data_IF_234465326925
#
_entry.id   IF_234465326925
#
_cell.length_a   1.000
_cell.length_b   1.000
_cell.length_c   1.000
_cell.angle_alpha   90.00
_cell.angle_beta   90.00
_cell.angle_gamma   90.00
#
_symmetry.space_group_name_H-M   'P 1'
#
loop_
_entity.id
_entity.type
_entity.pdbx_description
1 polymer ?
#
# COMPACT_ATOMS: atom_id res chain seq x y z
N UNK A 1 3.04 12.97 -10.52
CA UNK A 1 2.08 13.09 -9.44
C UNK A 1 2.58 12.77 -8.25
N UNK A 2 2.13 11.14 -7.93
CA UNK A 2 2.75 10.39 -6.81
C UNK A 2 4.35 10.67 -6.79
N UNK A 3 5.01 10.55 -7.56
CA UNK A 3 6.42 10.45 -7.72
C UNK A 3 6.78 11.80 -7.50
N UNK A 4 5.77 12.59 -7.79
CA UNK A 4 6.66 14.49 -7.79
C UNK A 4 6.42 14.61 -6.08
N UNK A 5 5.13 14.30 -5.44
CA UNK A 5 4.88 13.81 -4.07
C UNK A 5 6.08 13.78 -3.25
N UNK A 6 6.53 12.18 -4.00
CA UNK A 6 7.47 11.20 -2.91
C UNK A 6 8.27 11.79 -2.62
N UNK A 7 9.32 12.66 -3.93
CA UNK A 7 10.71 13.05 -3.97
C UNK A 7 10.46 14.64 -3.52
N UNK A 8 9.35 15.35 -3.37
CA UNK A 8 9.09 16.78 -2.98
C UNK A 8 9.60 16.40 -1.22
N UNK A 9 8.71 15.53 -0.92
CA UNK A 9 8.99 14.87 0.09
C UNK A 9 10.01 13.93 1.27
N UNK A 10 11.28 14.04 0.21
CA UNK A 10 12.26 13.44 0.47
C UNK A 10 13.32 14.66 0.77
N UNK A 11 13.01 15.81 0.42
CA UNK A 11 13.90 17.11 0.76
C UNK A 11 13.95 17.14 2.00
N UNK A 12 12.90 17.24 2.87
CA UNK A 12 12.47 17.06 4.46
C UNK A 12 12.77 15.55 4.84
N UNK A 13 12.73 14.92 4.52
CA UNK A 13 12.65 13.41 5.44
C UNK A 13 13.06 12.54 4.65
N UNK A 14 14.42 11.93 5.24
CA UNK A 14 15.35 10.59 4.95
C UNK A 14 14.70 9.40 4.78
N UNK A 15 13.69 9.09 4.61
CA UNK A 15 12.54 8.12 4.72
C UNK A 15 11.16 8.18 5.04
N UNK A 16 9.70 7.91 4.12
CA UNK A 16 8.89 8.27 4.10
C UNK A 16 7.63 6.91 4.61
N UNK A 17 6.80 7.27 5.65
CA UNK A 17 6.04 6.16 6.28
C UNK A 17 4.68 6.08 5.48
N UNK A 18 4.60 4.80 4.68
CA UNK A 18 3.31 4.18 4.24
C UNK A 18 2.35 3.48 5.32
N UNK A 19 1.16 3.80 5.82
CA UNK A 19 0.26 3.28 6.20
C UNK A 19 -0.31 1.95 5.16
N UNK A 20 -1.08 1.00 6.05
CA UNK A 20 -1.69 -0.02 5.27
C UNK A 20 -2.96 0.06 6.20
N UNK A 21 -4.32 0.21 5.85
CA UNK A 21 -5.42 -0.08 6.34
C UNK A 21 -6.78 -1.31 5.77
N UNK A 22 -7.24 -1.76 6.46
CA UNK A 22 -8.51 -2.41 5.74
C UNK A 22 -9.95 -2.18 5.99
N UNK A 23 -10.44 -1.52 4.64
CA UNK A 23 -11.40 -0.48 5.28
C UNK A 23 -12.60 -1.03 5.70
N UNK A 24 -13.09 -0.73 6.45
CA UNK A 24 -14.63 -1.55 6.95
C UNK A 24 -13.91 -2.16 8.93
N UNK A 25 -12.28 -2.11 8.83
CA UNK A 25 -11.88 -2.95 10.40
C UNK A 25 -11.68 -2.08 10.97
N UNK A 26 -12.02 -2.32 12.12
CA UNK A 26 -13.10 -2.74 13.21
C UNK A 26 -14.34 -2.54 12.51
N UNK A 27 -14.81 -1.34 11.72
CA UNK A 27 -16.03 -1.03 11.19
C UNK A 27 -15.71 0.10 10.11
N UNK A 28 -16.52 0.84 9.74
CA UNK A 28 -16.54 1.85 8.72
C UNK A 28 -16.11 3.13 9.54
N UNK A 29 -16.89 3.41 10.51
CA UNK A 29 -16.70 4.18 11.54
C UNK A 29 -15.48 4.45 11.99
N UNK A 30 -14.64 3.83 12.78
CA UNK A 30 -13.73 3.14 13.68
C UNK A 30 -12.66 3.53 12.44
N UNK A 31 -12.11 2.48 11.14
CA UNK A 31 -11.85 3.08 9.91
C UNK A 31 -11.71 4.78 9.99
N UNK A 32 -12.42 5.11 9.36
CA UNK A 32 -11.87 6.98 9.63
C UNK A 32 -11.32 7.13 10.72
N UNK A 33 -11.89 6.70 11.92
CA UNK A 33 -10.83 7.13 13.61
C UNK A 33 -9.54 7.08 13.03
N UNK A 34 -8.86 5.60 12.76
CA UNK A 34 -7.90 5.51 12.83
C UNK A 34 -7.46 5.72 11.72
N UNK A 35 -7.61 6.19 10.52
CA UNK A 35 -7.19 6.62 9.85
C UNK A 35 -6.42 8.39 9.97
N UNK A 36 -7.62 8.92 10.45
CA UNK A 36 -7.17 10.63 10.97
C UNK A 36 -6.06 10.29 12.09
N UNK A 37 -6.13 9.28 12.88
CA UNK A 37 -4.89 9.25 14.47
C UNK A 37 -3.50 8.53 13.54
N UNK A 38 -3.60 8.13 12.36
CA UNK A 38 -2.40 7.83 11.65
C UNK A 38 -2.18 8.76 10.57
N UNK A 39 -2.64 9.58 10.17
CA UNK A 39 -2.59 11.01 9.73
C UNK A 39 -1.75 12.29 10.61
N UNK A 40 -2.73 12.20 11.74
CA UNK A 40 -2.03 13.28 12.75
C UNK A 40 -0.37 12.94 13.45
N UNK A 41 -0.43 11.49 13.61
CA UNK A 41 1.02 10.92 13.62
C UNK A 41 1.66 10.95 12.93
N UNK A 42 1.63 11.70 11.32
CA UNK A 42 2.27 12.63 10.84
C UNK A 42 2.82 11.38 9.63
N UNK A 43 2.08 10.47 9.15
CA UNK A 43 2.08 9.34 7.70
C UNK A 43 2.50 10.29 6.91
N UNK A 44 3.12 9.44 5.67
CA UNK A 44 3.14 10.36 4.28
C UNK A 44 2.24 9.99 3.38
N UNK A 45 1.98 8.98 3.03
CA UNK A 45 1.17 8.31 2.63
C UNK A 45 0.14 6.90 3.01
N UNK A 46 -0.94 6.45 2.28
CA UNK A 46 -1.56 5.75 2.27
C UNK A 46 -2.55 4.59 2.00
N UNK A 47 -2.42 3.41 2.31
CA UNK A 47 -2.65 2.53 1.25
C UNK A 47 -4.52 1.95 1.92
N UNK A 48 -5.22 2.66 1.32
CA UNK A 48 -6.84 2.03 1.79
C UNK A 48 -7.64 0.28 0.80
N UNK A 49 -7.18 -0.55 1.78
CA UNK A 49 -7.48 -2.09 1.28
C UNK A 49 -9.08 -2.46 1.08
N UNK A 50 -9.43 -2.62 -0.39
CA UNK A 50 -10.79 -3.02 -0.29
C UNK A 50 -10.75 -4.67 0.18
N UNK A 51 -11.88 -4.43 0.96
CA UNK A 51 -12.01 -5.99 1.59
C UNK A 51 -12.65 -6.96 0.45
N UNK A 52 -11.48 -8.25 0.33
CA UNK A 52 -11.67 -9.15 -0.57
C UNK A 52 -11.44 -10.69 0.20
N UNK A 53 -12.16 -11.78 -0.13
CA UNK A 53 -12.74 -12.70 0.48
C UNK A 53 -11.33 -13.57 0.19
N UNK A 54 -10.37 -14.03 -0.82
CA UNK A 54 -9.20 -14.56 -1.37
C UNK A 54 -8.13 -13.93 -1.24
N UNK A 55 -7.23 -12.89 -0.47
CA UNK A 55 -6.58 -12.18 -0.40
C UNK A 55 -4.96 -12.95 -0.66
N UNK A 56 -4.94 -13.22 -1.69
CA UNK A 56 -3.84 -13.98 -1.98
C UNK A 56 -2.24 -13.15 -1.82
N UNK A 57 -2.37 -12.19 -1.97
CA UNK A 57 -0.63 -11.62 -0.93
C UNK A 57 -0.54 -11.11 0.17
N UNK A 58 -2.17 -11.64 0.59
CA UNK A 58 -1.91 -11.17 2.25
C UNK A 58 -1.69 -11.95 3.38
N UNK A 59 -0.97 -11.38 4.31
CA UNK A 59 -0.42 -12.43 5.79
C UNK A 59 -1.90 -12.68 6.59
N UNK A 60 -1.62 -13.49 7.40
CA UNK A 60 -2.90 -14.10 8.15
C UNK A 60 -3.41 -12.71 9.20
N UNK A 61 -3.14 -11.99 9.29
CA UNK A 61 -3.54 -10.50 10.59
C UNK A 61 -4.21 -9.66 9.22
N UNK A 62 -3.42 -9.43 7.95
CA UNK A 62 -4.64 -8.35 6.60
C UNK A 62 -6.04 -9.55 6.58
N UNK A 63 -5.59 -10.88 6.27
CA UNK A 63 -6.81 -11.81 5.93
C UNK A 63 -7.83 -12.02 6.97
N UNK A 64 -7.64 -11.68 8.58
CA UNK A 64 -8.32 -11.70 9.05
C UNK A 64 -9.16 -10.51 9.25
N UNK A 65 -8.79 -9.76 9.18
CA UNK A 65 -8.88 -8.08 9.22
C UNK A 65 -9.78 -7.67 7.77
N UNK A 66 -9.96 -8.79 6.49
CA UNK A 66 -10.73 -8.83 5.52
C UNK A 66 -12.17 -9.53 5.20
N UNK A 67 -11.53 -10.33 6.40
CA UNK A 67 -12.95 -11.29 6.85
C UNK A 67 -14.05 -10.63 8.01
N UNK A 68 -13.26 -10.29 8.34
CA UNK A 68 -14.23 -9.49 10.00
C UNK A 68 -14.99 -8.15 9.40
N UNK A 69 -14.22 -7.41 8.08
CA UNK A 69 -15.00 -6.29 7.87
C UNK A 69 -16.21 -7.03 6.66
N UNK A 70 -15.71 -8.17 5.65
CA UNK A 70 -17.02 -8.49 5.54
C UNK A 70 -18.13 -9.15 5.77
N UNK A 71 -17.83 -10.29 6.66
CA UNK A 71 -18.78 -10.59 7.86
C UNK A 71 -19.44 -9.52 8.27
N UNK A 72 -18.90 -8.05 8.70
CA UNK A 72 -20.31 -7.30 9.10
C UNK A 72 -20.71 -6.75 7.53
N UNK A 73 -20.67 -7.08 6.59
CA UNK A 73 -21.36 -6.68 5.40
C UNK A 73 -20.87 -5.69 4.62
N UNK A 74 -19.75 -5.37 4.57
CA UNK A 74 -18.45 -4.25 4.10
C UNK A 74 -18.84 -4.39 2.54
N UNK A 75 -19.28 -3.01 1.23
CA UNK A 75 -19.45 -3.55 0.11
C UNK A 75 -18.04 -2.63 -0.01
N UNK A 76 -18.19 -2.71 -1.46
CA UNK A 76 -17.23 -1.96 -2.23
C UNK A 76 -17.89 -0.65 -2.51
N UNK A 77 -19.39 -0.12 -2.34
CA UNK A 77 -19.59 1.18 -2.31
C UNK A 77 -19.29 1.45 -1.01
N UNK A 78 -19.06 0.68 -0.14
CA UNK A 78 -19.24 1.46 1.23
C UNK A 78 -17.35 1.86 1.16
N UNK A 79 -16.81 1.35 0.37
CA UNK A 79 -14.97 1.51 0.29
C UNK A 79 -15.12 2.99 -0.44
N UNK A 80 -15.61 3.11 -1.74
CA UNK A 80 -15.81 3.99 -2.87
C UNK A 80 -16.28 5.54 -1.59
N UNK A 81 -17.37 5.57 -0.78
CA UNK A 81 -17.98 6.52 -0.01
C UNK A 81 -16.17 7.35 1.02
N UNK A 82 -16.06 5.98 1.71
CA UNK A 82 -15.77 6.27 2.95
C UNK A 82 -14.29 6.54 2.64
N UNK A 83 -13.64 6.03 1.28
CA UNK A 83 -12.20 6.54 1.21
C UNK A 83 -12.47 8.48 0.11
N UNK A 84 -13.44 8.63 -0.45
CA UNK A 84 -14.18 10.14 -1.16
C UNK A 84 -14.02 11.31 1.06
N UNK A 85 -14.52 10.54 1.89
CA UNK A 85 -15.03 11.27 3.02
C UNK A 85 -13.12 11.36 3.64
N UNK A 86 -12.81 10.55 3.32
CA UNK A 86 -11.03 10.52 4.03
C UNK A 86 -9.78 11.63 2.80
N UNK A 87 -10.17 11.40 1.83
CA UNK A 87 -9.30 12.10 0.88
C UNK A 87 -9.92 13.49 0.76
N UNK A 88 -10.92 13.99 1.26
CA UNK A 88 -12.05 15.54 1.18
C UNK A 88 -10.90 16.09 2.60
N UNK A 89 -11.04 14.78 3.42
CA UNK A 89 -10.47 15.63 5.00
C UNK A 89 -9.00 15.56 5.23
N UNK A 90 -8.33 14.82 4.56
CA UNK A 90 -6.60 14.81 4.61
C UNK A 90 -6.07 14.92 3.31
N UNK A 91 -5.22 15.81 3.53
CA UNK A 91 -3.80 16.21 2.46
C UNK A 91 -3.11 15.49 2.28
N UNK A 92 -2.90 14.13 2.29
CA UNK A 92 -1.86 13.09 1.71
C UNK A 92 -1.96 12.09 0.78
N UNK A 93 -1.03 11.25 0.02
CA UNK A 93 -1.27 10.73 -1.25
C UNK A 93 -2.72 9.29 -0.39
N UNK A 94 -3.43 9.08 -1.07
CA UNK A 94 -4.23 7.86 -0.74
C UNK A 94 -4.65 6.64 -2.10
N UNK A 95 -4.11 5.61 -1.36
CA UNK A 95 -4.27 4.67 -3.25
C UNK A 95 -4.91 3.47 -2.51
N UNK A 96 -5.16 2.92 -3.21
CA UNK A 96 -6.58 1.75 -3.36
C UNK A 96 -5.69 0.52 -3.32
N UNK A 97 -5.63 0.07 -2.20
CA UNK A 97 -4.87 -2.01 -2.87
C UNK A 97 -6.48 -2.44 -2.71
N UNK A 98 -6.27 -3.23 -3.71
CA UNK A 98 -7.78 -4.54 -4.29
C UNK A 98 -7.21 -5.60 -4.76
N UNK A 99 -7.89 -6.98 -5.24
CA UNK A 99 -7.52 -7.67 -5.73
C UNK A 99 -8.66 -7.51 -7.32
N UNK A 100 -7.73 -8.17 -8.60
CA UNK A 100 -8.23 -7.84 -9.82
C UNK A 100 -9.92 -8.22 -10.12
N UNK A 101 -10.08 -9.34 -9.35
CA UNK A 101 -11.74 -9.29 -9.34
C UNK A 101 -12.66 -8.24 -9.03
N UNK A 102 -12.39 -7.67 -7.83
CA UNK A 102 -12.99 -6.55 -7.34
C UNK A 102 -13.20 -5.83 -8.53
N UNK A 103 -12.24 -5.32 -9.03
CA UNK A 103 -12.20 -4.59 -10.53
C UNK A 103 -12.58 -5.02 -11.56
N UNK A 104 -12.29 -6.27 -11.97
CA UNK A 104 -13.31 -6.74 -13.17
C UNK A 104 -15.02 -7.09 -13.15
N UNK A 105 -15.10 -7.04 -11.69
CA UNK A 105 -16.80 -7.31 -11.47
C UNK A 105 -17.53 -5.70 -11.47
N UNK A 106 -16.25 -4.60 -11.01
CA UNK A 106 -17.12 -3.26 -11.37
C UNK A 106 -16.88 -2.68 -12.50
N UNK A 107 -16.32 -3.35 -13.51
CA UNK A 107 -15.60 -2.81 -14.91
C UNK A 107 -14.23 -1.59 -14.72
N UNK A 108 -13.63 -2.39 -15.12
CA UNK A 108 -12.06 -0.98 -15.21
C UNK A 108 -12.36 -0.19 -15.30
N UNK A 109 -13.05 0.68 -16.70
CA UNK A 109 -13.19 2.20 -16.54
C UNK A 109 -14.00 2.54 -15.63
N UNK A 110 -15.35 2.00 -15.09
CA UNK A 110 -16.03 2.62 -14.20
C UNK A 110 -15.47 2.52 -12.71
N UNK A 111 -14.34 0.88 -12.29
CA UNK A 111 -13.81 0.99 -11.45
C UNK A 111 -12.46 1.89 -11.22
N UNK A 112 -11.58 2.59 -11.99
CA UNK A 112 -10.75 3.89 -12.01
C UNK A 112 -10.94 5.34 -12.44
N UNK A 113 -12.40 5.41 -12.45
CA UNK A 113 -13.13 6.83 -12.70
C UNK A 113 -13.77 6.77 -11.38
N UNK A 114 -14.71 6.27 -11.11
CA UNK A 114 -14.90 6.33 -9.59
C UNK A 114 -13.80 6.23 -8.78
N UNK A 115 -12.28 5.55 -8.49
CA UNK A 115 -11.37 5.96 -7.56
C UNK A 115 -11.07 7.40 -7.92
N UNK A 116 -10.87 7.79 -9.17
CA UNK A 116 -10.12 9.05 -9.26
C UNK A 116 -11.36 10.16 -8.58
N UNK A 117 -13.04 9.95 -8.83
CA UNK A 117 -13.71 10.76 -8.39
C UNK A 117 -13.59 10.61 -6.45
N UNK A 118 -13.59 9.35 -6.23
CA UNK A 118 -13.05 9.40 -4.75
C UNK A 118 -12.04 10.06 -3.89
N UNK A 119 -11.12 10.68 -4.89
CA UNK A 119 -9.91 11.31 -5.00
C UNK A 119 -8.21 10.86 -4.66
N UNK A 120 -8.56 9.25 -4.85
CA UNK A 120 -7.59 8.19 -5.06
C UNK A 120 -6.54 8.54 -5.83
N UNK A 121 -5.22 8.83 -5.54
CA UNK A 121 -4.28 8.98 -6.53
C UNK A 121 -3.92 7.68 -7.49
N UNK A 122 -3.68 6.60 -6.27
CA UNK A 122 -2.55 5.35 -6.71
C UNK A 122 -3.28 4.13 -6.80
N UNK A 123 -3.00 2.91 -7.67
CA UNK A 123 -3.60 1.46 -7.22
C UNK A 123 -2.75 0.35 -7.30
N UNK A 124 -3.16 -0.70 -6.01
CA UNK A 124 -1.87 -1.79 -6.26
C UNK A 124 -3.16 -3.13 -6.07
N UNK A 125 -2.55 -3.34 -7.20
CA UNK A 125 -3.59 -4.63 -7.73
C UNK A 125 -2.53 -6.11 -7.73
N UNK A 126 -2.54 -6.78 -6.78
CA UNK A 126 -1.10 -7.47 -7.05
C UNK A 126 -1.61 -8.60 -7.90
N UNK A 127 -2.41 -9.38 -8.65
CA UNK A 127 -2.77 -10.54 -9.11
C UNK A 127 -3.30 -10.21 -10.47
N UNK A 128 -2.45 -9.15 -11.04
CA UNK A 128 -2.94 -8.62 -12.67
C UNK A 128 -1.42 -7.98 -13.29
N UNK A 129 -0.53 -8.87 -14.11
CA UNK A 129 0.42 -8.77 -14.73
C UNK A 129 0.20 -8.06 -15.74
N UNK A 130 1.12 -6.87 -16.30
CA UNK A 130 1.10 -6.14 -17.03
C UNK A 130 0.47 -6.80 -18.57
N UNK A 131 1.08 -8.06 -18.77
CA UNK A 131 0.67 -9.26 -19.92
C UNK A 131 -0.35 -9.49 -20.00
N UNK A 132 -1.25 -9.38 -18.59
CA UNK A 132 -2.74 -9.85 -19.17
C UNK A 132 -3.33 -8.36 -18.88
N UNK A 133 -3.39 -7.31 -18.73
CA UNK A 133 -3.57 -6.16 -17.99
C UNK A 133 -3.53 -4.63 -19.04
N UNK A 134 -3.87 -5.25 -20.47
CA UNK A 134 -3.91 -4.10 -21.29
C UNK A 134 -5.08 -2.53 -21.03
N UNK A 135 -6.09 -3.15 -20.61
CA UNK A 135 -7.34 -2.51 -21.24
C UNK A 135 -7.43 -2.39 -19.20
N UNK A 136 -6.77 -2.80 -18.18
CA UNK A 136 -6.66 -2.45 -17.08
C UNK A 136 -5.96 -0.83 -16.62
N UNK A 137 -4.83 -1.26 -17.59
CA UNK A 137 -3.31 -0.03 -17.46
C UNK A 137 -3.91 1.00 -18.45
N UNK A 138 -4.76 0.67 -19.31
CA UNK A 138 -5.92 2.02 -20.44
C UNK A 138 -6.13 2.32 -19.41
N UNK A 139 -7.09 1.90 -18.56
CA UNK A 139 -8.42 2.68 -17.71
C UNK A 139 -7.80 3.06 -17.06
N UNK A 140 -6.54 2.64 -16.33
CA UNK A 140 -5.91 3.75 -15.14
C UNK A 140 -5.07 4.82 -15.76
N UNK A 141 -4.85 4.65 -16.87
CA UNK A 141 -3.97 5.84 -17.04
C UNK A 141 -4.98 7.05 -17.83
N UNK A 142 -6.16 6.81 -18.78
CA UNK A 142 -6.92 7.53 -18.75
C UNK A 142 -7.69 8.30 -17.60
N UNK A 143 -7.90 7.46 -15.81
CA UNK A 143 -8.09 8.36 -15.36
C UNK A 143 -7.10 9.04 -14.31
N UNK A 144 -5.88 9.00 -14.93
CA UNK A 144 -4.29 9.51 -14.17
C UNK A 144 -4.36 8.75 -12.94
N UNK A 145 -4.58 7.28 -12.65
CA UNK A 145 -4.27 6.75 -11.79
C UNK A 145 -3.38 5.83 -11.81
N UNK A 146 -2.34 6.06 -10.86
CA UNK A 146 -0.57 5.14 -10.73
C UNK A 146 -1.09 4.11 -10.76
N UNK A 147 -0.25 3.15 -11.42
CA UNK A 147 -0.08 1.81 -10.71
C UNK A 147 0.81 1.69 -10.34
N UNK A 148 0.67 0.87 -9.04
CA UNK A 148 1.76 0.32 -8.28
C UNK A 148 2.22 -0.70 -8.58
N UNK A 149 3.45 -1.41 -9.24
CA UNK A 149 3.63 -2.83 -9.78
C UNK A 149 4.31 -3.44 -8.35
N UNK A 150 4.46 -4.74 -8.13
CA UNK A 150 4.90 -5.32 -7.25
C UNK A 150 6.35 -5.89 -7.69
N UNK A 151 7.46 -5.57 -7.03
CA UNK A 151 8.54 -6.71 -7.24
C UNK A 151 9.16 -7.48 -5.84
N UNK A 152 8.98 -9.04 -6.37
CA UNK A 152 9.87 -9.97 -5.10
C UNK A 152 11.14 -10.29 -5.09
N UNK A 153 11.79 -10.79 -4.15
CA UNK A 153 13.22 -11.64 -4.44
C UNK A 153 13.14 -12.34 -5.20
N UNK A 154 12.30 -13.36 -5.77
CA UNK A 154 12.09 -14.19 -6.15
C UNK A 154 11.66 -13.89 -8.25
N UNK A 155 11.76 -12.26 -8.31
CA UNK A 155 11.60 -11.93 -9.29
C UNK A 155 13.04 -12.11 -10.15
N UNK A 156 13.29 -12.53 -11.48
CA UNK A 156 14.06 -12.50 -12.12
C UNK A 156 15.09 -10.91 -12.47
N UNK A 157 16.05 -10.56 -12.52
CA UNK A 157 16.23 -9.19 -13.25
C UNK A 157 15.75 -8.87 -14.66
N UNK A 158 15.38 -9.76 -15.48
CA UNK A 158 14.71 -9.77 -16.58
C UNK A 158 13.03 -9.25 -16.44
N UNK A 159 12.60 -9.54 -15.20
CA UNK A 159 11.39 -9.62 -14.76
C UNK A 159 11.37 -7.88 -14.14
N UNK A 160 12.00 -7.72 -13.41
CA UNK A 160 12.03 -6.45 -12.60
C UNK A 160 12.41 -5.32 -13.79
N UNK A 161 13.33 -5.52 -14.58
CA UNK A 161 13.25 -4.97 -15.67
C UNK A 161 12.00 -4.62 -16.79
N UNK A 162 11.45 -5.69 -17.24
CA UNK A 162 9.72 -5.56 -17.72
C UNK A 162 9.04 -4.80 -17.12
N UNK A 163 8.84 -5.48 -15.95
CA UNK A 163 7.89 -4.63 -14.78
C UNK A 163 8.03 -2.93 -14.74
N UNK A 164 9.58 -2.75 -14.92
CA UNK A 164 10.16 -1.02 -14.38
C UNK A 164 9.45 -0.54 -15.79
N UNK A 165 8.85 -1.13 -16.66
CA UNK A 165 8.64 -0.32 -17.94
C UNK A 165 7.18 0.46 -17.99
N UNK A 166 6.12 -0.07 -16.90
CA UNK A 166 4.85 -0.12 -16.64
C UNK A 166 4.41 0.65 -15.69
N UNK A 167 5.54 0.53 -14.48
CA UNK A 167 5.28 1.08 -13.03
C UNK A 167 5.62 2.20 -13.22
N UNK A 168 4.47 3.31 -12.14
CA UNK A 168 4.37 4.93 -11.94
C UNK A 168 4.32 4.83 -10.32
N UNK A 169 4.90 6.73 -10.06
CA UNK A 169 4.80 6.55 -9.15
C UNK A 169 6.20 5.88 -8.12
N UNK A 170 5.59 4.67 -8.05
CA UNK A 170 6.68 4.02 -6.80
C UNK A 170 6.77 2.22 -7.53
N UNK A 171 7.92 1.79 -6.64
CA UNK A 171 7.55 0.46 -6.76
C UNK A 171 7.82 -0.30 -5.44
N UNK A 172 6.38 -0.84 -5.25
CA UNK A 172 6.37 -1.52 -4.24
C UNK A 172 7.37 -3.17 -3.87
N UNK A 173 8.55 -3.20 -3.48
CA UNK A 173 9.25 -4.07 -2.90
C UNK A 173 8.84 -5.04 -1.63
N UNK A 174 8.47 -6.13 -1.95
CA UNK A 174 8.19 -7.19 -0.88
C UNK A 174 9.91 -7.48 -0.28
N UNK A 175 9.96 -8.18 1.09
CA UNK A 175 10.98 -8.12 1.23
C UNK A 175 11.04 -9.37 1.50
N UNK A 176 10.08 -10.60 0.89
CA UNK A 176 10.14 -12.48 1.47
C UNK A 176 9.60 -12.75 0.21
N UNK A 177 10.06 -14.19 0.47
CA UNK A 177 9.47 -15.34 -0.41
C UNK A 177 8.34 -15.73 0.64
N UNK A 178 6.87 -15.26 -0.05
CA UNK A 178 5.46 -16.03 0.75
C UNK A 178 4.96 -15.06 1.44
N UNK A 179 4.10 -14.85 2.27
CA UNK A 179 3.24 -14.07 2.23
C UNK A 179 3.29 -13.15 3.61
N UNK A 180 2.86 -11.93 3.42
CA UNK A 180 3.17 -10.69 5.41
C UNK A 180 3.23 -11.50 6.42
N UNK A 181 3.81 -10.94 7.35
CA UNK A 181 3.30 -11.02 8.94
C UNK A 181 4.41 -12.16 9.58
N UNK A 182 5.66 -12.51 9.40
CA UNK A 182 6.82 -13.32 10.34
C UNK A 182 7.68 -12.00 10.37
N UNK A 183 9.13 -12.55 11.19
CA UNK A 183 10.19 -11.83 11.27
C UNK A 183 10.77 -11.24 9.78
N UNK A 184 11.42 -10.34 9.97
CA UNK A 184 11.71 -10.06 8.32
C UNK A 184 13.78 -10.27 8.97
N UNK A 185 14.20 -11.29 8.26
CA UNK A 185 15.85 -11.10 8.66
C UNK A 185 16.29 -9.67 7.39
N UNK A 186 16.84 -9.07 7.69
CA UNK A 186 17.30 -8.12 7.15
C UNK A 186 18.99 -8.34 6.60
N UNK A 187 19.16 -9.44 5.48
CA UNK A 187 20.32 -10.20 5.29
C UNK A 187 20.48 -9.26 3.92
N UNK A 188 21.84 -9.70 3.37
CA UNK A 188 22.95 -9.63 2.46
C UNK A 188 21.45 -9.62 1.33
N UNK A 189 20.43 -10.51 1.28
CA UNK A 189 19.77 -10.74 0.04
C UNK A 189 18.56 -9.99 -0.45
N UNK A 190 18.76 -9.19 0.94
CA UNK A 190 17.66 -7.97 0.85
C UNK A 190 18.46 -6.63 0.26
N UNK A 191 19.31 -6.28 0.29
CA UNK A 191 20.43 -5.77 -0.37
C UNK A 191 20.50 -5.69 -1.69
N UNK A 192 20.78 -7.03 -1.99
CA UNK A 192 21.14 -7.87 -3.42
C UNK A 192 19.86 -7.77 -4.21
N UNK A 193 18.62 -7.58 -3.69
CA UNK A 193 17.61 -7.75 -4.38
C UNK A 193 17.22 -6.37 -4.68
N UNK A 194 17.33 -5.28 -3.19
CA UNK A 194 17.20 -3.59 -3.79
C UNK A 194 17.93 -3.01 -4.31
N UNK A 195 19.12 -3.64 -4.92
CA UNK A 195 19.97 -3.13 -5.88
C UNK A 195 19.72 -3.53 -7.40
N UNK A 196 19.12 -5.11 -7.44
CA UNK A 196 18.75 -5.29 -8.75
C UNK A 196 17.82 -4.29 -9.25
N UNK A 197 16.49 -4.02 -8.36
CA UNK A 197 15.71 -3.07 -8.44
C UNK A 197 16.02 -1.66 -8.84
N UNK A 198 16.79 -0.96 -8.00
CA UNK A 198 17.86 0.03 -8.31
C UNK A 198 18.32 0.48 -9.82
N UNK A 199 18.88 -0.81 -10.18
CA UNK A 199 19.55 -1.26 -11.93
C UNK A 199 18.43 -1.40 -12.69
N UNK A 200 17.06 -1.45 -12.34
CA UNK A 200 16.26 -1.63 -13.35
C UNK A 200 15.12 -0.20 -13.44
N UNK A 201 15.14 0.45 -12.06
CA UNK A 201 14.06 1.87 -12.53
C UNK A 201 14.81 2.74 -11.51
N UNK A 202 14.23 3.89 -12.15
CA UNK A 202 14.52 5.55 -11.18
C UNK A 202 13.58 5.64 -10.20
N UNK A 203 12.40 5.40 -10.12
CA UNK A 203 11.49 5.19 -9.39
C UNK A 203 11.43 4.73 -7.83
N UNK A 204 10.77 5.81 -7.09
CA UNK A 204 10.73 5.47 -5.56
C UNK A 204 10.11 3.82 -5.39
N UNK A 205 11.33 3.56 -4.51
CA UNK A 205 10.89 2.24 -3.50
C UNK A 205 10.58 2.28 -2.38
N UNK A 206 9.24 1.44 -2.31
CA UNK A 206 8.67 1.20 -1.06
C UNK A 206 9.13 -0.39 -0.66
N UNK A 207 9.11 -0.13 0.68
CA UNK A 207 9.48 -1.84 1.18
C UNK A 207 8.39 -2.43 2.55
N UNK A 208 7.62 -2.79 1.50
CA UNK A 208 6.95 -3.35 2.14
C UNK A 208 6.88 -4.91 3.28
N UNK A 209 7.19 -4.70 4.23
CA UNK A 209 7.30 -6.22 5.12
C UNK A 209 7.69 -6.11 6.32
N UNK A 210 6.79 -6.09 7.11
CA UNK A 210 7.37 -7.09 8.69
C UNK A 210 7.95 -5.42 9.33
N UNK A 211 7.61 -4.36 9.34
CA UNK A 211 7.96 -3.07 9.82
C UNK A 211 7.15 -2.81 11.41
N UNK A 212 7.67 -2.86 11.98
CA UNK A 212 7.54 -3.00 13.37
C UNK A 212 8.32 -2.27 14.83
N UNK A 213 9.72 -1.77 14.24
CA UNK A 213 9.82 -0.78 15.08
C UNK A 213 10.78 0.41 14.45
N UNK A 214 11.46 1.44 15.26
CA UNK A 214 12.33 2.81 14.70
C UNK A 214 13.47 2.09 14.07
N UNK A 215 13.92 1.16 14.82
CA UNK A 215 15.33 0.59 14.25
C UNK A 215 15.03 -0.13 12.79
N UNK A 216 13.99 -0.75 12.79
CA UNK A 216 14.00 -1.09 11.06
C UNK A 216 13.45 0.16 10.21
N UNK A 217 13.16 1.37 10.49
CA UNK A 217 12.77 2.21 9.81
C UNK A 217 14.15 2.96 9.84
N UNK A 218 14.84 2.82 10.75
CA UNK A 218 16.35 3.66 10.52
C UNK A 218 16.91 2.82 9.48
N UNK A 219 17.06 1.06 9.61
CA UNK A 219 18.15 0.74 8.71
C UNK A 219 17.40 0.66 7.38
N UNK A 220 16.31 0.83 7.16
CA UNK A 220 15.82 1.28 5.57
C UNK A 220 16.52 2.45 5.17
N UNK A 221 16.74 3.77 5.65
CA UNK A 221 17.46 4.94 5.28
C UNK A 221 18.09 5.30 4.80
N UNK A 222 18.27 5.26 3.33
CA UNK A 222 18.84 5.09 2.17
C UNK A 222 19.32 4.03 1.21
N UNK A 223 18.33 3.13 1.75
CA UNK A 223 18.30 1.96 1.19
C UNK A 223 16.60 2.05 0.74
N UNK A 224 15.75 2.33 0.31
CA UNK A 224 14.56 2.61 -0.20
C UNK A 224 14.03 3.79 0.26
N UNK A 225 12.97 4.66 -0.36
CA UNK A 225 12.35 5.90 -0.17
C UNK A 225 10.77 5.78 1.02
N UNK A 226 10.10 4.93 1.05
CA UNK A 226 9.19 4.52 1.30
C UNK A 226 9.34 3.57 2.65
N UNK A 227 9.01 3.33 3.66
CA UNK A 227 8.69 1.74 4.70
C UNK A 227 7.05 1.91 5.24
N UNK A 228 7.13 0.56 4.69
CA UNK A 228 5.33 0.37 4.64
C UNK A 228 5.11 -0.35 6.17
N UNK A 229 3.89 -0.14 6.40
CA UNK A 229 3.70 -0.21 8.01
C UNK A 229 2.20 -1.21 7.75
N UNK A 230 1.71 -2.28 7.83
CA UNK A 230 0.52 -3.03 7.75
C UNK A 230 0.35 -3.59 9.02
N UNK A 231 0.57 -4.86 9.06
CA UNK A 231 0.33 -5.74 9.91
C UNK A 231 0.50 -5.54 11.51
N UNK A 232 1.66 -4.31 11.44
CA UNK A 232 2.13 -3.99 12.98
C UNK A 232 0.55 -3.10 13.61
N UNK A 233 0.28 -2.50 12.48
CA UNK A 233 -0.51 -1.54 12.99
C UNK A 233 -2.07 -2.04 13.48
N UNK A 234 -2.34 -3.29 12.63
CA UNK A 234 -3.42 -3.90 12.72
C UNK A 234 -3.90 -4.94 13.59
N UNK A 235 -2.12 -5.57 14.26
CA UNK A 235 -2.73 -6.31 15.40
C UNK A 235 -2.52 -5.29 16.78
N UNK A 236 -1.73 -4.01 16.33
CA UNK A 236 -2.17 -3.25 18.06
C UNK A 236 -3.82 -2.43 18.11
N UNK A 237 -4.51 -2.29 16.76
CA UNK A 237 -5.26 -1.69 16.74
C UNK A 237 -6.29 -2.83 17.44
N UNK A 238 -6.31 -4.48 17.15
CA UNK A 238 -6.94 -5.16 17.66
C UNK A 238 -6.84 -5.64 19.31
N UNK A 239 -5.43 -5.30 19.81
CA UNK A 239 -5.15 -5.41 21.06
C UNK A 239 -5.18 -3.91 21.68
N UNK A 240 -5.03 -3.02 21.18
CA UNK A 240 -4.76 -1.66 22.11
C UNK A 240 -5.40 -0.47 21.66
N UNK A 241 -6.07 -0.66 20.59
CA UNK A 241 -7.17 0.31 19.80
C UNK A 241 -6.93 1.24 19.39
N UNK A 242 -6.92 2.59 18.75
CA UNK A 242 -6.95 3.16 17.56
C UNK A 242 -5.43 4.09 18.22
N UNK A 243 -5.29 4.63 19.88
CA UNK A 243 -4.65 5.32 19.99
C UNK A 243 -3.04 4.75 20.30
N UNK A 244 -3.63 3.34 20.65
CA UNK A 244 -1.64 2.80 20.55
C UNK A 244 -1.51 2.62 18.86
N UNK A 245 -1.95 3.05 18.01
CA UNK A 245 -2.00 3.19 16.84
C UNK A 245 -1.03 4.31 16.15
N UNK A 246 -1.65 5.06 16.97
CA UNK A 246 -1.08 6.50 16.64
C UNK A 246 0.47 6.70 17.24
N UNK A 247 0.27 6.18 18.50
CA UNK A 247 1.71 6.64 19.21
C UNK A 247 2.79 5.41 18.81
N UNK A 248 2.58 4.37 18.18
CA UNK A 248 3.02 3.76 18.03
C UNK A 248 3.93 4.20 16.07
N UNK A 249 2.89 4.69 15.36
CA UNK A 249 3.12 5.62 14.33
C UNK A 249 4.40 7.21 14.78
N UNK A 250 3.73 7.79 15.47
CA UNK A 250 4.45 8.83 16.42
C UNK A 250 6.08 8.37 16.52
N UNK A 251 6.05 7.38 17.18
CA UNK A 251 7.99 6.66 17.46
C UNK A 251 8.11 6.26 16.52
N UNK A 252 8.21 5.75 15.21
CA UNK A 252 8.76 5.56 14.31
C UNK A 252 9.98 6.42 13.72
N UNK A 253 9.61 7.78 13.96
CA UNK A 253 10.43 8.80 13.38
C UNK A 253 11.70 9.22 14.28
#
# INVERSE_FOLDING_TARGET
>A
MLEDYIRNKQKEKDILLMAHVVMGYPSIEETFELVQTIVEAGVDLMELQIPFSEPIADGPVILQANQAALADGVRVDDCFRLARKITDAFDIPFLFMTYYNVVFKRGEERFFAETRGAGICGAIVPDIPPEEGESFMAAATANNIDLIFILAPTSSSARISYLARFGRGFFYCVARKGVTGAKTDFSSELDEFLDRCRGATQLPLALGFGVSSKEEVQFLRGKVEIAVVGSQALRLLKTNGTKAVGDFFGRLR
#
